data_IF_685639129075
#
_entry.id   IF_685639129075
#
_cell.length_a   1.000
_cell.length_b   1.000
_cell.length_c   1.000
_cell.angle_alpha   90.00
_cell.angle_beta   90.00
_cell.angle_gamma   90.00
#
_symmetry.space_group_name_H-M   'P 1'
#
loop_
_entity.id
_entity.type
_entity.pdbx_description
1 polymer ?
#
# COMPACT_ATOMS: atom_id res chain seq x y z
N UNK A 1 -12.82 37.69 11.35
CA UNK A 1 -12.47 37.39 9.59
C UNK A 1 -11.76 36.84 9.33
N UNK A 2 -9.95 37.15 9.57
CA UNK A 2 -9.38 36.52 9.11
C UNK A 2 -9.12 34.78 9.60
N UNK A 3 -9.60 34.27 10.95
CA UNK A 3 -9.31 33.22 11.29
C UNK A 3 -10.14 32.31 10.42
N UNK A 4 -11.33 33.10 9.96
CA UNK A 4 -11.97 31.64 9.15
C UNK A 4 -11.65 31.63 7.82
N UNK A 5 -10.50 32.36 7.31
CA UNK A 5 -10.01 32.27 5.54
C UNK A 5 -8.73 30.95 5.88
N UNK A 6 -8.29 31.64 6.74
CA UNK A 6 -7.19 30.48 7.03
C UNK A 6 -7.29 28.96 7.48
N UNK A 7 -8.72 28.62 8.17
CA UNK A 7 -9.12 27.47 8.33
C UNK A 7 -9.52 27.41 6.55
N UNK A 8 -10.39 28.04 5.68
CA UNK A 8 -10.79 27.71 4.37
C UNK A 8 -9.44 27.42 3.53
N UNK A 9 -8.92 28.14 3.51
CA UNK A 9 -7.42 27.49 3.20
C UNK A 9 -6.95 26.80 3.36
N UNK A 10 -6.21 26.05 4.69
CA UNK A 10 -5.69 25.12 5.49
C UNK A 10 -6.35 23.92 4.52
N UNK A 11 -8.00 24.10 4.18
CA UNK A 11 -8.72 23.02 4.21
C UNK A 11 -8.99 22.83 2.61
N UNK A 12 -8.59 23.89 1.98
CA UNK A 12 -8.65 24.04 0.44
C UNK A 12 -7.18 23.30 -0.17
N UNK A 13 -6.01 23.34 0.71
CA UNK A 13 -4.83 22.76 0.51
C UNK A 13 -4.55 21.36 0.77
N UNK A 14 -5.29 20.89 1.93
CA UNK A 14 -5.25 19.32 2.55
C UNK A 14 -5.94 18.71 0.54
N UNK A 15 -7.30 19.58 0.40
CA UNK A 15 -7.40 18.84 -0.79
C UNK A 15 -7.00 18.31 -2.57
N UNK A 16 -5.67 19.18 -2.28
CA UNK A 16 -4.97 19.25 -3.59
C UNK A 16 -3.97 18.56 -3.68
N UNK A 17 -3.55 17.59 -2.60
CA UNK A 17 -2.11 16.76 -2.08
C UNK A 17 -3.27 15.01 -2.64
N UNK A 18 -3.76 15.32 -4.29
CA UNK A 18 -3.60 13.87 -4.57
C UNK A 18 -2.26 13.21 -5.32
N UNK A 19 -1.70 13.07 -3.43
CA UNK A 19 -0.51 12.12 -3.59
C UNK A 19 -1.13 11.07 -4.05
N UNK A 20 -0.32 10.82 -5.52
CA UNK A 20 -0.35 9.24 -6.14
C UNK A 20 0.05 8.33 -5.02
N UNK A 21 -0.68 7.12 -5.12
CA UNK A 21 0.12 6.00 -4.00
C UNK A 21 1.20 5.71 -4.77
N UNK A 22 2.37 5.29 -4.23
CA UNK A 22 3.54 4.62 -4.85
C UNK A 22 3.20 3.09 -4.61
N UNK A 23 3.14 2.19 -5.25
CA UNK A 23 3.46 0.48 -5.00
C UNK A 23 4.82 0.02 -5.48
N UNK A 24 5.05 -1.06 -5.17
CA UNK A 24 5.83 -1.81 -5.86
C UNK A 24 5.20 -2.68 -6.75
N UNK A 25 5.44 -2.84 -7.86
CA UNK A 25 5.25 -2.97 -9.06
C UNK A 25 6.09 -4.34 -9.94
N UNK A 26 5.32 -5.30 -10.43
CA UNK A 26 5.73 -6.43 -11.76
C UNK A 26 5.98 -7.87 -10.79
N UNK A 27 6.61 -8.84 -11.40
CA UNK A 27 6.54 -10.34 -11.26
C UNK A 27 7.78 -10.99 -11.27
N UNK A 28 7.55 -11.13 -9.82
CA UNK A 28 8.79 -12.24 -8.88
C UNK A 28 8.67 -13.48 -8.78
N UNK A 29 9.73 -14.16 -9.40
CA UNK A 29 9.57 -15.72 -9.24
C UNK A 29 10.99 -15.99 -8.31
N UNK A 30 10.30 -16.95 -6.89
CA UNK A 30 11.00 -17.40 -6.00
C UNK A 30 11.42 -19.14 -6.47
N UNK A 31 12.26 -19.44 -6.24
CA UNK A 31 12.55 -21.19 -6.56
C UNK A 31 13.58 -21.34 -4.94
N UNK A 32 12.00 -23.06 -4.86
CA UNK A 32 12.45 -23.25 -3.37
C UNK A 32 12.43 -22.48 -2.46
N UNK A 33 11.77 -21.15 -2.10
CA UNK A 33 11.54 -19.92 -1.70
C UNK A 33 13.04 -19.58 -1.46
N UNK A 34 13.89 -18.95 -1.86
CA UNK A 34 14.93 -18.14 -2.12
C UNK A 34 14.65 -17.14 -2.75
N UNK A 35 15.50 -16.09 -2.40
CA UNK A 35 15.49 -14.82 -2.90
C UNK A 35 15.39 -14.70 -4.11
N UNK A 36 14.48 -13.90 -4.57
CA UNK A 36 13.93 -14.15 -6.05
C UNK A 36 15.23 -13.80 -7.51
N UNK A 37 15.62 -14.07 -8.14
CA UNK A 37 16.42 -13.48 -9.52
C UNK A 37 15.84 -11.92 -9.64
N UNK A 38 14.58 -11.15 -9.32
CA UNK A 38 14.30 -10.47 -10.27
C UNK A 38 13.38 -9.62 -9.21
N UNK A 39 13.74 -8.25 -8.43
CA UNK A 39 13.21 -7.50 -8.10
C UNK A 39 12.16 -6.72 -8.10
N UNK A 40 11.03 -5.96 -7.64
CA UNK A 40 10.01 -6.21 -7.83
C UNK A 40 10.02 -4.34 -7.65
N UNK A 41 9.49 -3.29 -8.95
CA UNK A 41 10.31 -2.17 -8.78
C UNK A 41 9.04 -0.93 -8.25
N UNK A 42 9.40 0.12 -7.77
CA UNK A 42 8.56 0.85 -7.35
C UNK A 42 8.02 1.78 -8.55
N UNK A 43 6.98 1.88 -8.56
CA UNK A 43 6.24 2.96 -9.29
C UNK A 43 4.58 3.48 -8.79
N UNK A 44 4.66 4.89 -9.62
CA UNK A 44 3.44 5.51 -9.78
C UNK A 44 2.19 4.85 -10.26
N UNK A 45 1.19 5.10 -8.93
CA UNK A 45 0.10 4.09 -9.92
C UNK A 45 -1.39 4.64 -10.34
N UNK A 46 -0.58 6.17 -10.13
CA UNK A 46 -1.40 7.41 -11.42
C UNK A 46 -3.04 7.42 -10.21
N UNK A 47 -3.88 8.30 -10.96
CA UNK A 47 -4.78 9.05 -9.79
C UNK A 47 -6.14 8.01 -9.71
N UNK A 48 -6.51 7.85 -8.63
CA UNK A 48 -7.87 7.33 -8.41
C UNK A 48 -7.30 5.36 -7.85
N UNK A 49 -6.29 5.41 -7.27
CA UNK A 49 -5.88 4.07 -6.82
C UNK A 49 -5.69 4.61 -5.57
N UNK A 50 -5.62 3.44 -4.78
CA UNK A 50 -6.13 3.41 -2.83
C UNK A 50 -5.42 2.27 -3.27
N UNK A 51 -4.65 1.28 -2.99
CA UNK A 51 -4.12 0.06 -2.57
C UNK A 51 -3.10 -0.34 -3.61
N UNK A 52 -2.31 -0.84 -2.58
CA UNK A 52 -1.05 -1.81 -3.10
C UNK A 52 -1.70 -2.86 -3.24
N UNK A 53 -1.15 -3.97 -4.49
CA UNK A 53 -1.34 -5.23 -4.05
C UNK A 53 -0.12 -6.39 -4.14
N UNK A 54 -0.24 -7.29 -3.81
CA UNK A 54 0.50 -8.57 -3.52
C UNK A 54 0.01 -9.89 -3.45
N UNK A 55 -0.36 -10.27 -4.43
CA UNK A 55 -0.54 -11.70 -4.73
C UNK A 55 0.35 -13.06 -5.21
N UNK A 56 0.62 -13.77 -3.99
CA UNK A 56 1.19 -15.23 -4.16
C UNK A 56 0.63 -15.88 -5.11
N UNK A 57 1.06 -16.72 -5.83
CA UNK A 57 0.24 -17.37 -6.80
C UNK A 57 1.07 -18.98 -5.90
N UNK A 58 -0.16 -20.05 -6.36
CA UNK A 58 0.32 -21.44 -5.94
C UNK A 58 1.66 -21.89 -6.67
N UNK A 59 2.31 -22.60 -5.23
CA UNK A 59 3.81 -23.11 -5.68
C UNK A 59 3.60 -24.32 -6.30
N UNK A 60 4.62 -24.15 -7.74
CA UNK A 60 4.63 -25.29 -8.23
C UNK A 60 5.55 -26.31 -8.23
N UNK A 61 5.23 -27.69 -8.40
CA UNK A 61 6.27 -28.53 -7.94
C UNK A 61 7.35 -29.00 -10.14
N UNK A 62 8.67 -28.54 -9.76
CA UNK A 62 9.23 -29.02 -11.56
C UNK A 62 10.22 -29.17 -11.01
N UNK A 63 10.73 -30.52 -11.58
CA UNK A 63 12.39 -31.26 -10.80
C UNK A 63 12.95 -31.14 -10.01
N UNK A 64 11.83 -31.13 -8.75
CA UNK A 64 12.39 -31.20 -7.55
C UNK A 64 12.26 -30.03 -6.81
N UNK A 65 12.31 -28.71 -7.73
CA UNK A 65 11.97 -27.26 -7.20
C UNK A 65 10.46 -26.84 -7.14
N UNK A 66 10.79 -25.83 -6.09
CA UNK A 66 9.21 -24.96 -5.97
C UNK A 66 9.31 -23.84 -5.90
N UNK A 67 8.30 -23.77 -7.56
CA UNK A 67 8.34 -22.26 -8.01
C UNK A 67 7.24 -21.28 -7.20
N UNK A 68 7.70 -20.47 -6.63
CA UNK A 68 6.50 -19.05 -5.64
C UNK A 68 6.65 -18.14 -6.98
N UNK A 69 5.36 -17.62 -7.20
CA UNK A 69 5.02 -16.30 -8.36
C UNK A 69 4.26 -15.56 -7.01
N UNK A 70 5.26 -14.27 -7.27
CA UNK A 70 4.61 -13.07 -6.59
C UNK A 70 4.61 -11.76 -7.58
N UNK A 71 3.29 -11.76 -7.63
CA UNK A 71 2.48 -10.39 -8.30
C UNK A 71 2.56 -9.41 -7.28
N UNK A 72 3.16 -8.24 -7.79
CA UNK A 72 3.32 -7.08 -6.78
C UNK A 72 2.78 -5.61 -8.44
N UNK A 73 1.75 -4.85 -7.77
CA UNK A 73 0.88 -3.51 -8.54
C UNK A 73 0.35 -2.62 -7.32
N UNK A 74 -0.67 -1.94 -8.07
CA UNK A 74 -1.66 -1.46 -8.11
C UNK A 74 -2.83 -1.86 -7.92
N UNK A 75 -3.91 -1.64 -6.80
CA UNK A 75 -5.63 -1.30 -7.07
C UNK A 75 -6.28 -0.16 -6.96
N UNK A 76 -7.24 -0.34 -7.21
CA UNK A 76 -8.86 0.50 -7.20
C UNK A 76 -9.79 0.06 -6.31
N UNK A 77 -10.59 0.61 -5.23
CA UNK A 77 -11.35 -0.01 -4.67
C UNK A 77 -12.51 0.15 -4.89
N UNK A 78 -13.04 0.44 -6.83
CA UNK A 78 -14.54 0.10 -6.95
C UNK A 78 -13.81 -0.64 -8.11
N UNK A 79 -13.79 -0.76 -8.88
CA UNK A 79 -13.23 -2.24 -10.07
C UNK A 79 -12.17 -3.30 -9.38
N UNK A 80 -11.26 -2.98 -8.45
CA UNK A 80 -10.19 -3.92 -8.23
C UNK A 80 -10.81 -4.71 -6.99
N UNK A 81 -9.88 -6.11 -6.63
CA UNK A 81 -9.52 -7.02 -5.71
C UNK A 81 -9.50 -6.19 -4.36
N UNK A 82 -9.22 -5.48 -3.88
CA UNK A 82 -8.70 -5.12 -3.20
C UNK A 82 -9.94 -4.00 -1.98
N UNK A 83 -10.41 -3.98 -0.81
CA UNK A 83 -11.72 -3.22 -0.79
C UNK A 83 -10.82 -2.89 1.16
N UNK A 84 -9.88 -3.43 1.91
CA UNK A 84 -9.74 -3.04 2.52
C UNK A 84 -8.26 -3.54 3.16
N UNK A 85 -7.38 -2.62 4.11
CA UNK A 85 -6.20 -3.55 4.22
C UNK A 85 -6.10 -4.99 4.94
N UNK A 86 -5.51 -5.90 4.46
CA UNK A 86 -5.25 -7.20 4.95
C UNK A 86 -4.79 -8.41 4.10
N UNK A 87 -4.65 -9.59 4.65
CA UNK A 87 -4.38 -10.79 3.42
C UNK A 87 -5.44 -11.85 3.03
N UNK A 88 -5.59 -12.15 2.29
CA UNK A 88 -6.74 -13.03 2.39
C UNK A 88 -5.50 -14.70 1.73
N UNK A 89 -6.28 -15.63 2.00
CA UNK A 89 -5.83 -16.99 2.57
C UNK A 89 -6.59 -17.77 1.28
N UNK A 90 -6.14 -18.34 0.57
CA UNK A 90 -7.33 -19.41 -0.05
C UNK A 90 -6.81 -20.99 0.48
N UNK A 91 -7.54 -21.88 0.30
CA UNK A 91 -7.16 -23.14 0.63
C UNK A 91 -6.03 -24.09 -0.37
N UNK A 92 -5.94 -23.18 -2.11
CA UNK A 92 -4.98 -23.61 -2.72
C UNK A 92 -3.59 -23.33 -2.32
N UNK A 93 -3.30 -22.44 -1.28
CA UNK A 93 -2.22 -22.02 -1.13
C UNK A 93 -1.90 -20.53 -1.31
N UNK A 94 -2.93 -19.59 -2.06
CA UNK A 94 -2.82 -18.85 -2.55
C UNK A 94 -3.15 -17.36 -1.87
N UNK A 95 -2.04 -16.12 -1.84
CA UNK A 95 -2.30 -15.49 -0.87
C UNK A 95 -2.87 -14.33 -1.56
N UNK A 96 -3.42 -13.18 -0.97
CA UNK A 96 -3.63 -11.98 -1.80
C UNK A 96 -3.67 -10.72 -0.39
N UNK A 97 -3.17 -9.96 -0.73
CA UNK A 97 -2.41 -8.92 0.35
C UNK A 97 -2.82 -7.41 -0.13
N UNK A 98 -3.84 -6.67 0.41
CA UNK A 98 -3.52 -5.06 0.54
C UNK A 98 -3.39 -4.59 1.53
N UNK A 99 -2.99 -3.04 0.87
CA UNK A 99 -2.35 -2.21 1.76
C UNK A 99 -2.15 -0.55 1.28
N UNK A 100 -3.07 0.11 1.80
CA UNK A 100 -3.00 1.46 1.52
C UNK A 100 -1.71 2.54 1.52
N UNK A 101 -0.87 2.15 1.78
CA UNK A 101 0.24 2.59 2.19
C UNK A 101 1.41 3.24 0.99
N UNK A 102 2.50 4.16 1.09
CA UNK A 102 3.46 4.04 0.34
C UNK A 102 4.52 3.32 0.18
N UNK A 103 4.72 2.23 -1.11
CA UNK A 103 5.06 1.03 -0.86
C UNK A 103 5.20 -0.12 0.17
N UNK A 104 4.05 0.08 0.47
CA UNK A 104 3.54 -1.15 1.61
C UNK A 104 3.47 -2.69 1.29
N UNK A 105 3.55 -3.05 -0.18
CA UNK A 105 3.43 -4.28 -0.79
C UNK A 105 4.67 -5.06 -0.60
N UNK A 106 5.76 -4.05 -0.23
CA UNK A 106 7.14 -4.37 -0.04
C UNK A 106 7.27 -5.79 0.95
N UNK A 107 7.16 -5.58 2.05
CA UNK A 107 6.91 -7.01 3.45
C UNK A 107 6.82 -6.97 4.04
N UNK A 108 6.16 -7.65 5.07
CA UNK A 108 5.76 -8.21 6.32
C UNK A 108 5.29 -6.87 7.23
N UNK A 109 4.13 -6.90 7.24
CA UNK A 109 3.00 -6.64 8.23
C UNK A 109 3.82 -6.08 9.59
N UNK A 110 3.28 -4.41 9.66
CA UNK A 110 2.65 -4.19 10.95
C UNK A 110 2.48 -2.62 10.64
N UNK A 111 1.27 -2.07 10.96
CA UNK A 111 1.16 -0.73 11.85
C UNK A 111 1.00 0.22 11.15
N UNK A 112 -0.22 0.75 10.48
CA UNK A 112 -0.69 1.66 10.87
C UNK A 112 -0.21 2.97 10.82
N UNK A 113 -0.46 4.31 10.04
CA UNK A 113 0.01 5.73 9.78
C UNK A 113 -0.62 6.40 10.87
N UNK A 114 -0.93 6.30 12.39
CA UNK A 114 -1.16 6.83 12.92
C UNK A 114 -0.97 8.52 13.48
N UNK A 115 0.40 8.29 12.49
CA UNK A 115 1.05 9.60 13.01
C UNK A 115 0.73 11.28 12.26
N UNK A 116 -0.44 10.93 11.35
CA UNK A 116 -0.73 11.98 10.40
C UNK A 116 -1.80 13.21 11.24
N UNK A 117 -2.84 12.41 12.09
CA UNK A 117 -3.67 12.14 12.68
C UNK A 117 -3.49 13.35 13.90
N UNK A 118 -2.27 13.26 14.53
CA UNK A 118 -1.60 13.75 15.85
C UNK A 118 -1.35 15.75 15.50
N UNK A 119 -0.43 15.30 14.37
CA UNK A 119 0.27 16.73 13.74
C UNK A 119 -0.96 17.56 13.35
N UNK A 120 -2.65 17.56 12.93
CA UNK A 120 -3.80 18.90 12.59
C UNK A 120 -4.17 18.74 13.76
N UNK A 121 -4.06 17.70 15.28
CA UNK A 121 -4.29 17.99 16.26
C UNK A 121 -3.81 19.40 17.06
N UNK A 122 -2.67 19.07 16.91
CA UNK A 122 -1.63 19.75 17.74
C UNK A 122 -1.42 21.26 17.28
N UNK A 123 -2.06 21.35 15.81
CA UNK A 123 -1.78 22.68 15.18
C UNK A 123 -3.29 23.62 15.66
N UNK A 124 -4.09 22.57 15.74
CA UNK A 124 -5.78 23.21 15.62
C UNK A 124 -6.40 23.86 17.24
N UNK A 125 -4.98 23.01 18.15
CA UNK A 125 -5.41 23.66 19.85
C UNK A 125 -4.91 24.17 19.86
N UNK A 126 -3.37 24.68 19.18
CA UNK A 126 -2.81 26.17 19.42
C UNK A 126 -2.04 25.73 20.83
N UNK A 127 -1.68 24.81 21.57
CA UNK A 127 -0.96 24.60 22.62
C UNK A 127 -0.06 23.53 22.45
N UNK A 128 1.20 24.19 22.37
CA UNK A 128 2.71 23.77 22.53
C UNK A 128 3.07 23.26 24.05
N UNK A 129 2.53 22.32 24.29
CA UNK A 129 3.33 21.77 25.78
C UNK A 129 4.48 22.06 25.99
N UNK A 130 5.02 23.03 26.33
CA UNK A 130 5.86 23.72 26.87
C UNK A 130 5.99 22.25 28.67
#
# INVERSE_FOLDING_TARGET
>A
MLFNLFVLFCGLTLISTTLSLECYQGTVTMINNQNPYTYPVPGDCGPFVQFCIKNLSKQRQQNGDTFTTIVYGCDTPYVGQCRYDGCTYSFGGDTSCCCDSYLCNGSNVSGSNLLILFICAVLATGKLLL
#
